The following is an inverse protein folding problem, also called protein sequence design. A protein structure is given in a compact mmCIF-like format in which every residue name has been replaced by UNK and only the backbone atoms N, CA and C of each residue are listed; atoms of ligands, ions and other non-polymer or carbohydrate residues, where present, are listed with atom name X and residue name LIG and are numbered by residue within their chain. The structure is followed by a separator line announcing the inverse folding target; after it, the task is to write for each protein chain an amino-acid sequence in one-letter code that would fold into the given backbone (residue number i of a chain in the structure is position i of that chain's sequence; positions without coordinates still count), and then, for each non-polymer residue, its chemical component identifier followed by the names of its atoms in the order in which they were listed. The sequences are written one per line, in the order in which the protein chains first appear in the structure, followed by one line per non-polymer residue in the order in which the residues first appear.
data_IF_639026280400
#
_entry.id   IF_639026280400
#
_cell.length_a   1.000
_cell.length_b   1.000
_cell.length_c   1.000
_cell.angle_alpha   90.00
_cell.angle_beta   90.00
_cell.angle_gamma   90.00
#
_symmetry.space_group_name_H-M   'P 1'
#
loop_
_entity.id
_entity.type
_entity.pdbx_description
1 polymer ?
#
# COMPACT_ATOMS: atom_id res chain seq x y z
N UNK A 1 8.72 -2.66 -8.53
CA UNK A 1 7.41 -2.07 -8.32
C UNK A 1 6.48 -2.23 -8.88
N UNK A 2 5.42 -2.66 -8.56
CA UNK A 2 3.73 -2.99 -9.31
C UNK A 2 3.05 -1.84 -8.57
N UNK A 3 2.53 -1.13 -9.30
CA UNK A 3 1.46 0.55 -8.70
C UNK A 3 -0.01 -0.19 -9.01
N UNK A 4 -0.36 -0.53 -8.42
CA UNK A 4 -2.38 -0.98 -9.34
C UNK A 4 -2.76 0.48 -8.96
N UNK A 5 -3.47 0.83 -10.56
CA UNK A 5 -4.33 1.97 -10.34
C UNK A 5 -3.44 2.93 -11.21
N UNK A 6 -2.48 2.79 -11.55
CA UNK A 6 -1.87 3.67 -12.25
C UNK A 6 -1.77 3.48 -13.91
N UNK A 7 -2.84 2.46 -14.65
CA UNK A 7 -3.00 2.23 -15.51
C UNK A 7 -3.56 2.89 -16.50
N UNK A 8 -2.98 4.28 -17.38
CA UNK A 8 -3.63 5.15 -18.54
C UNK A 8 -3.24 6.22 -17.95
N UNK A 9 -2.86 6.73 -16.61
CA UNK A 9 -2.28 7.81 -16.42
C UNK A 9 -0.84 8.34 -17.30
N UNK A 10 -0.96 9.53 -17.62
CA UNK A 10 0.43 10.25 -17.83
C UNK A 10 0.89 10.63 -16.34
N UNK A 11 2.29 11.22 -16.77
CA UNK A 11 2.90 11.61 -15.82
C UNK A 11 2.88 13.41 -15.42
N UNK A 12 2.62 13.74 -15.81
CA UNK A 12 1.79 15.14 -15.92
C UNK A 12 0.41 14.98 -15.29
N UNK A 13 -0.34 14.64 -15.37
CA UNK A 13 -1.85 13.82 -14.74
C UNK A 13 -1.34 13.69 -13.28
N UNK A 14 -0.08 13.20 -13.12
CA UNK A 14 -0.22 12.29 -11.51
C UNK A 14 -0.05 13.18 -10.68
N UNK A 15 1.62 14.45 -11.34
CA UNK A 15 2.19 14.51 -10.40
C UNK A 15 1.00 16.16 -9.95
N UNK A 16 0.24 16.41 -11.20
CA UNK A 16 -1.43 17.53 -10.30
C UNK A 16 -2.17 16.52 -9.36
N UNK A 17 -2.62 15.00 -9.86
CA UNK A 17 -3.28 14.65 -8.88
C UNK A 17 -2.85 14.18 -7.82
N UNK A 18 -1.45 14.00 -7.06
CA UNK A 18 -0.86 13.93 -5.95
C UNK A 18 -0.59 14.93 -5.45
N UNK A 19 -0.78 16.55 -6.40
CA UNK A 19 -0.69 18.01 -5.49
C UNK A 19 -2.22 18.48 -4.90
N UNK A 20 -3.15 17.51 -5.60
CA UNK A 20 -4.76 17.71 -5.28
C UNK A 20 -5.19 16.57 -4.16
N UNK A 21 -3.92 15.97 -3.47
CA UNK A 21 -3.77 15.19 -2.11
C UNK A 21 -4.40 13.09 -2.71
N UNK A 22 -3.82 13.52 -4.50
CA UNK A 22 -3.54 11.84 -4.55
C UNK A 22 -2.56 11.14 -3.57
N UNK A 23 -2.51 10.27 -3.17
CA UNK A 23 -1.47 9.29 -2.63
C UNK A 23 -0.92 7.86 -2.98
N UNK A 24 -0.38 7.34 -2.54
CA UNK A 24 0.57 5.82 -2.91
C UNK A 24 0.12 5.40 -1.31
N UNK A 25 -0.54 3.82 -1.33
CA UNK A 25 -0.80 3.57 0.03
C UNK A 25 -0.17 2.09 -0.60
N UNK A 26 0.35 1.55 0.39
CA UNK A 26 0.02 0.03 1.18
C UNK A 26 -0.37 -0.10 2.35
N UNK A 27 -0.80 -1.10 2.14
CA UNK A 27 -1.60 -1.97 3.55
C UNK A 27 -1.30 -3.12 4.35
N UNK A 28 -1.13 -3.20 5.04
CA UNK A 28 -0.77 -4.47 6.01
C UNK A 28 -1.53 -5.57 6.29
N UNK A 29 -1.32 -6.77 5.81
CA UNK A 29 -2.08 -8.23 6.21
C UNK A 29 -1.51 -9.29 7.34
N UNK A 30 -1.90 -9.77 7.99
CA UNK A 30 -1.15 -10.72 8.93
C UNK A 30 -1.76 -12.24 8.00
N UNK A 31 -1.14 -13.43 8.40
CA UNK A 31 -1.09 -14.76 8.05
C UNK A 31 -0.29 -15.22 9.17
N UNK A 32 -1.09 -16.14 9.80
CA UNK A 32 -0.29 -17.11 10.75
C UNK A 32 -0.34 -18.80 10.60
N UNK A 33 0.36 -19.52 10.33
CA UNK A 33 0.39 -21.09 10.27
C UNK A 33 0.75 -21.70 11.30
N UNK A 34 0.31 -22.16 12.36
CA UNK A 34 0.31 -22.56 13.55
C UNK A 34 1.11 -21.73 14.66
N UNK A 35 2.68 -21.76 14.72
CA UNK A 35 3.53 -21.33 15.60
C UNK A 35 3.90 -19.76 14.71
N UNK A 36 3.69 -19.65 13.39
CA UNK A 36 4.59 -18.99 12.95
C UNK A 36 3.46 -17.67 12.44
N UNK A 37 3.61 -16.71 12.53
CA UNK A 37 3.38 -15.92 11.84
C UNK A 37 4.10 -14.78 11.04
N UNK A 38 3.38 -14.45 10.27
CA UNK A 38 3.89 -13.51 8.55
C UNK A 38 3.38 -12.13 8.56
N UNK A 39 4.07 -11.00 8.85
CA UNK A 39 3.67 -9.64 8.36
C UNK A 39 4.27 -9.45 7.27
N UNK A 40 2.54 -8.76 6.58
CA UNK A 40 3.40 -8.39 4.94
C UNK A 40 2.57 -7.48 4.36
N UNK A 41 3.21 -6.68 3.45
CA UNK A 41 2.47 -5.60 2.85
C UNK A 41 2.31 -6.04 1.32
N UNK A 42 1.06 -5.56 1.16
CA UNK A 42 0.56 -4.98 -0.33
C UNK A 42 1.74 -4.75 -0.76
N UNK A 43 0.61 -4.66 -2.55
CA UNK A 43 1.48 -4.13 -3.79
C UNK A 43 0.68 -2.51 -2.95
N UNK A 44 0.89 -1.31 -3.34
CA UNK A 44 0.92 -0.03 -3.50
C UNK A 44 0.08 0.20 -4.50
N UNK A 45 -1.17 0.50 -3.93
CA UNK A 45 -2.49 1.29 -4.06
C UNK A 45 -1.88 3.01 -4.56
N UNK A 46 -2.85 3.36 -5.82
CA UNK A 46 -2.83 4.80 -6.30
C UNK A 46 -4.34 5.02 -5.26
N UNK A 47 -4.54 6.06 -4.84
CA UNK A 47 -5.72 6.45 -4.12
C UNK A 47 -6.39 7.66 -4.97
N UNK A 48 -7.53 8.12 -5.78
CA UNK A 48 -7.47 9.47 -6.52
C UNK A 48 -7.65 10.62 -5.47
N UNK A 49 -7.60 11.60 -5.97
CA UNK A 49 -8.27 12.59 -4.85
C UNK A 49 -9.75 12.67 -4.56
N UNK A 50 -10.04 12.97 -3.04
CA UNK A 50 -11.34 12.72 -2.57
C UNK A 50 -11.72 11.45 -2.26
N UNK A 51 -10.89 10.37 -2.85
CA UNK A 51 -11.25 9.13 -2.50
C UNK A 51 -10.81 8.58 -0.97
N UNK A 52 -11.78 7.63 -0.39
CA UNK A 52 -11.12 7.11 0.68
C UNK A 52 -10.00 5.90 0.28
N UNK A 53 -9.02 6.04 1.66
CA UNK A 53 -8.24 5.19 1.61
C UNK A 53 -8.74 3.73 2.47
N UNK A 54 -9.56 3.65 3.12
CA UNK A 54 -9.56 2.90 4.03
C UNK A 54 -10.33 1.63 3.44
N UNK A 55 -11.53 1.75 2.56
CA UNK A 55 -12.54 1.29 1.76
C UNK A 55 -10.85 -0.11 0.89
N UNK A 56 -10.27 0.45 0.27
CA UNK A 56 -8.86 -0.39 -0.55
C UNK A 56 -8.74 -1.18 0.72
N UNK A 57 -8.13 -0.80 1.71
CA UNK A 57 -7.60 -1.47 3.09
C UNK A 57 -8.44 -2.60 3.79
N UNK A 58 -9.93 -2.42 3.38
CA UNK A 58 -10.84 -3.67 4.07
C UNK A 58 -10.55 -5.07 3.91
N UNK A 59 -10.16 -5.36 2.72
CA UNK A 59 -10.14 -6.84 2.07
C UNK A 59 -8.83 -7.43 3.03
N UNK A 60 -8.01 -6.52 2.79
CA UNK A 60 -6.45 -6.94 3.85
C UNK A 60 -6.65 -6.91 5.38
N UNK A 61 -7.73 -5.89 5.94
CA UNK A 61 -8.04 -6.64 7.18
C UNK A 61 -9.07 -7.93 6.95
N UNK A 62 -10.02 -7.92 7.05
CA UNK A 62 -10.79 -8.77 6.83
C UNK A 62 -9.63 -10.26 6.84
N UNK A 63 -9.29 -10.79 6.08
CA UNK A 63 -7.86 -11.38 5.71
C UNK A 63 -7.12 -11.39 7.12
N UNK A 64 -6.60 -10.84 7.56
CA UNK A 64 -5.95 -10.43 8.60
C UNK A 64 -6.38 -11.25 9.85
N UNK A 65 -8.05 -10.90 10.20
CA UNK A 65 -9.02 -10.65 10.96
C UNK A 65 -9.48 -12.60 11.22
N UNK A 66 -9.44 -12.98 9.45
CA UNK A 66 -9.32 -14.27 9.58
C UNK A 66 -8.51 -15.53 9.99
N UNK A 67 -7.23 -14.92 9.74
CA UNK A 67 -5.92 -16.07 9.38
C UNK A 67 -4.95 -15.43 10.13
N UNK A 68 -4.87 -14.39 10.84
CA UNK A 68 -3.79 -13.85 11.46
C UNK A 68 -3.61 -13.95 13.45
N UNK A 69 -4.40 -14.76 13.26
CA UNK A 69 -4.98 -15.04 15.07
C UNK A 69 -4.39 -16.38 15.64
N UNK A 70 -4.14 -17.30 14.73
CA UNK A 70 -3.55 -18.51 14.96
C UNK A 70 -2.52 -19.01 15.21
N UNK A 71 -1.18 -17.89 15.38
CA UNK A 71 -0.13 -17.73 16.02
C UNK A 71 -0.01 -17.32 17.62
N UNK A 72 0.12 -18.08 18.21
CA UNK A 72 0.10 -17.45 19.70
C UNK A 72 1.52 -17.49 20.15
N UNK A 73 2.14 -16.08 20.55
CA UNK A 73 0.93 -15.03 20.87
C UNK A 73 1.06 -13.87 19.99
N UNK A 74 2.10 -13.69 18.86
CA UNK A 74 2.53 -12.66 17.98
C UNK A 74 1.32 -12.10 17.30
N UNK A 75 0.42 -13.54 16.70
CA UNK A 75 -0.64 -13.11 15.57
C UNK A 75 -1.28 -12.19 16.30
N UNK A 76 -2.21 -12.22 17.05
CA UNK A 76 -3.21 -11.35 17.84
C UNK A 76 -2.54 -9.53 17.80
N UNK A 77 -1.20 -10.07 18.43
CA UNK A 77 -0.90 -8.66 18.42
C UNK A 77 -0.16 -8.04 16.99
N UNK A 78 -0.01 -8.75 16.00
CA UNK A 78 0.13 -8.29 14.63
C UNK A 78 -0.83 -8.21 13.70
N UNK A 79 -1.89 -8.97 14.37
CA UNK A 79 -3.52 -8.30 13.33
C UNK A 79 -3.48 -7.31 14.09
N UNK A 80 -3.91 -7.00 15.59
CA UNK A 80 -4.03 -5.58 16.00
C UNK A 80 -3.42 -4.77 14.85
N UNK A 81 -2.32 -4.72 15.07
CA UNK A 81 -1.47 -3.56 14.38
C UNK A 81 -1.53 -3.36 12.59
N UNK A 82 -1.70 -4.68 11.72
CA UNK A 82 -2.39 -4.27 10.84
C UNK A 82 -4.07 -4.22 10.71
N UNK A 83 -4.69 -4.49 11.63
CA UNK A 83 -6.49 -3.81 11.58
C UNK A 83 -6.44 -2.31 11.98
N UNK A 84 -5.05 -1.47 12.54
CA UNK A 84 -5.06 0.25 12.52
C UNK A 84 -4.37 0.55 11.72
N UNK A 85 -3.32 -0.02 11.14
CA UNK A 85 -2.83 0.40 9.88
C UNK A 85 -3.92 0.54 8.89
N UNK A 86 -4.18 -0.50 8.45
CA UNK A 86 -6.05 -0.18 7.28
C UNK A 86 -6.67 0.63 7.40
N UNK A 87 -7.02 0.71 9.05
CA UNK A 87 -8.34 1.53 9.75
C UNK A 87 -7.68 3.10 9.16
N UNK A 88 -6.34 3.18 9.52
CA UNK A 88 -5.73 4.54 9.40
C UNK A 88 -5.75 4.50 7.70
N UNK A 89 -5.98 3.87 6.67
CA UNK A 89 -6.21 4.07 5.24
C UNK A 89 -4.90 3.85 4.95
N UNK A 90 -4.19 2.91 5.40
CA UNK A 90 -2.82 2.32 5.08
C UNK A 90 -1.34 3.29 5.42
N UNK A 91 -0.21 2.50 5.32
CA UNK A 91 0.64 3.57 5.24
C UNK A 91 1.06 4.54 4.06
N UNK A 92 1.10 5.79 3.70
CA UNK A 92 1.53 6.95 3.29
C UNK A 92 2.73 6.43 2.45
N UNK A 93 2.69 6.07 1.28
CA UNK A 93 4.36 5.82 0.23
C UNK A 93 4.23 7.19 -1.16
N UNK A 94 3.89 7.99 -0.70
CA UNK A 94 3.69 8.95 -1.46
C UNK A 94 5.27 9.17 -2.10
N UNK A 95 5.90 9.92 -1.04
CA UNK A 95 7.19 10.41 -1.03
C UNK A 95 8.28 9.28 -1.95
N UNK A 96 8.12 8.15 -1.28
CA UNK A 96 9.17 6.63 -1.62
C UNK A 96 8.67 6.59 -2.95
N UNK A 97 7.49 6.66 -3.41
CA UNK A 97 6.71 6.37 -5.05
C UNK A 97 7.19 7.24 -5.90
N UNK A 98 6.95 8.32 -5.74
CA UNK A 98 7.19 9.55 -6.43
C UNK A 98 8.71 9.63 -6.55
N UNK A 99 10.32 9.57 -5.41
CA UNK A 99 11.03 9.41 -5.75
C UNK A 99 11.69 7.99 -6.93
N UNK A 100 11.42 7.02 -6.60
CA UNK A 100 11.48 5.62 -7.62
C UNK A 100 10.91 6.25 -8.64
N UNK A 101 9.67 6.79 -8.93
CA UNK A 101 9.55 7.18 -10.51
C UNK A 101 10.26 8.38 -10.90
N UNK A 102 11.04 9.40 -10.07
CA UNK A 102 11.55 10.26 -10.94
C UNK A 102 12.78 9.65 -11.10
N UNK A 103 13.48 8.75 -10.19
CA UNK A 103 14.59 8.06 -10.45
C UNK A 103 14.58 7.21 -11.97
N UNK A 104 13.73 6.26 -11.91
CA UNK A 104 13.13 5.53 -13.31
C UNK A 104 13.38 6.46 -14.40
N UNK A 105 13.08 7.88 -14.05
CA UNK A 105 13.28 8.99 -15.65
C UNK A 105 14.23 9.32 -15.49
N UNK A 106 15.85 8.90 -14.95
CA UNK A 106 16.65 9.52 -14.96
C UNK A 106 17.19 8.73 -16.29
N UNK A 107 18.47 9.43 -17.49
CA UNK A 107 18.64 10.27 -18.69
C UNK A 107 18.97 9.15 -19.51
N UNK A 108 17.46 8.03 -19.51
CA UNK A 108 17.75 7.19 -20.01
C UNK A 108 16.81 7.69 -22.01
N UNK A 109 16.28 9.11 -22.41
CA UNK A 109 16.43 9.41 -22.89
C UNK A 109 17.84 10.60 -24.12
N UNK A 110 18.76 9.65 -23.92
CA UNK A 110 20.14 9.99 -24.45
C UNK A 110 20.17 8.64 -25.05
N UNK A 111 20.35 7.91 -25.51
CA UNK A 111 20.88 6.91 -26.80
C UNK A 111 20.03 6.95 -28.08
N UNK A 112 21.42 7.37 -28.69
CA UNK A 112 21.20 6.70 -29.88
C UNK A 112 20.44 7.30 -31.01
#
# INVERSE_FOLDING_TARGET
MKIKGLEGLTWETLEQEVGQGGKFVVYTFCISILIMTFWRSSSIYYIAPGMGAVGTGLKFTVFSVLFGWWGIPWGPIYTIGALITNFKGGRDMTVEVLNSLAEQRGPQQQIG
#
